data_IF_444934054173
#
_entry.id   IF_444934054173
#
_cell.length_a   1.000
_cell.length_b   1.000
_cell.length_c   1.000
_cell.angle_alpha   90.00
_cell.angle_beta   90.00
_cell.angle_gamma   90.00
#
_symmetry.space_group_name_H-M   'P 1'
#
loop_
_entity.id
_entity.type
_entity.pdbx_description
1 polymer ?
#
# COMPACT_ATOMS: atom_id res chain seq x y z
N UNK A 1 50.36 -19.36 31.32
CA UNK A 1 50.35 -18.61 30.35
C UNK A 1 48.34 -17.85 29.92
N UNK A 2 47.68 -18.93 30.91
CA UNK A 2 46.26 -18.49 30.10
C UNK A 2 45.79 -17.50 30.98
N UNK A 3 46.45 -16.46 31.86
CA UNK A 3 45.72 -15.57 32.76
C UNK A 3 45.56 -14.34 31.64
N UNK A 4 46.52 -14.06 30.80
CA UNK A 4 46.87 -12.96 30.17
C UNK A 4 45.30 -12.63 29.27
N UNK A 5 44.69 -13.25 28.42
CA UNK A 5 43.82 -13.52 27.73
C UNK A 5 42.49 -13.10 28.36
N UNK A 6 42.33 -13.43 30.09
CA UNK A 6 41.19 -13.47 30.66
C UNK A 6 41.40 -11.31 31.45
N UNK A 7 42.38 -11.11 31.18
CA UNK A 7 42.62 -9.65 31.49
C UNK A 7 42.04 -8.78 30.25
N UNK A 8 42.36 -9.28 29.31
CA UNK A 8 42.31 -8.48 28.10
C UNK A 8 40.36 -8.39 28.21
N UNK A 9 40.17 -9.85 28.04
CA UNK A 9 38.69 -9.60 28.26
C UNK A 9 37.74 -8.83 29.09
N UNK A 10 38.39 -9.03 30.49
CA UNK A 10 37.50 -8.79 31.60
C UNK A 10 37.82 -6.73 31.77
N UNK A 11 39.17 -6.52 30.97
CA UNK A 11 39.04 -5.02 31.47
C UNK A 11 38.89 -4.85 30.03
N UNK A 12 38.60 -5.28 29.04
CA UNK A 12 37.46 -4.32 27.52
C UNK A 12 35.94 -4.59 27.30
N UNK A 13 35.48 -5.78 28.01
CA UNK A 13 34.38 -6.24 28.08
C UNK A 13 33.97 -6.13 29.26
N UNK A 14 34.08 -6.39 30.40
CA UNK A 14 33.76 -5.80 31.76
C UNK A 14 32.68 -4.67 31.89
N UNK A 15 33.30 -3.41 31.98
CA UNK A 15 32.79 -2.28 31.91
C UNK A 15 31.25 -2.14 31.30
N UNK A 16 31.23 -2.45 29.82
CA UNK A 16 30.14 -2.93 28.68
C UNK A 16 28.97 -3.76 29.78
N UNK A 17 29.33 -5.02 30.18
CA UNK A 17 28.40 -5.70 30.70
C UNK A 17 27.95 -5.43 32.24
N UNK A 18 29.06 -4.61 32.84
CA UNK A 18 28.50 -4.13 34.23
C UNK A 18 27.51 -2.96 33.72
N UNK A 19 27.70 -2.11 32.97
CA UNK A 19 26.63 -1.06 32.66
C UNK A 19 25.49 -1.46 32.40
N UNK A 20 25.30 -2.78 31.39
CA UNK A 20 24.31 -3.39 31.30
C UNK A 20 23.45 -3.89 32.12
N UNK A 21 23.92 -4.47 33.02
CA UNK A 21 23.21 -5.15 34.35
C UNK A 21 23.18 -4.19 35.26
N UNK A 22 23.37 -2.64 35.06
CA UNK A 22 23.23 -1.90 35.86
C UNK A 22 21.77 -0.85 35.27
N UNK A 23 21.58 -0.84 34.16
CA UNK A 23 20.46 -0.14 33.24
C UNK A 23 19.67 -1.75 33.27
N UNK A 24 19.91 -2.63 33.49
CA UNK A 24 18.50 -3.26 33.31
C UNK A 24 18.37 -3.24 34.93
N UNK A 25 18.89 -3.60 35.98
CA UNK A 25 18.60 -3.28 37.14
C UNK A 25 17.88 -1.93 37.78
N UNK A 26 18.10 -0.42 36.98
CA UNK A 26 17.11 0.56 36.93
C UNK A 26 16.26 0.46 36.71
N UNK A 27 16.19 0.02 35.24
CA UNK A 27 14.52 -0.64 34.37
C UNK A 27 13.77 -0.48 35.53
N UNK A 28 14.26 -2.36 36.44
CA UNK A 28 13.32 -2.74 37.13
C UNK A 28 12.82 -2.07 38.37
N UNK A 29 13.63 -1.21 38.43
CA UNK A 29 13.54 -0.36 39.79
C UNK A 29 12.45 0.78 39.71
N UNK A 30 12.60 1.17 38.10
CA UNK A 30 11.39 2.13 37.49
C UNK A 30 10.06 1.77 37.27
N UNK A 31 10.34 0.35 36.53
CA UNK A 31 9.22 -0.63 36.58
C UNK A 31 8.27 -0.68 37.71
N UNK A 32 9.28 -1.14 38.60
CA UNK A 32 8.41 -1.34 40.12
C UNK A 32 8.29 -0.03 40.78
N UNK A 33 8.70 1.52 40.82
CA UNK A 33 8.20 2.15 41.15
C UNK A 33 6.80 2.81 40.11
N UNK A 34 6.15 2.53 38.87
CA UNK A 34 5.60 3.27 38.14
C UNK A 34 4.22 2.26 38.82
N UNK A 35 4.68 1.11 38.80
CA UNK A 35 3.69 -0.20 39.28
C UNK A 35 3.01 0.42 40.50
N UNK A 36 3.96 0.68 41.18
CA UNK A 36 3.42 1.08 42.87
C UNK A 36 2.77 2.17 42.74
N UNK A 37 3.14 3.44 41.96
CA UNK A 37 2.36 4.52 41.74
C UNK A 37 0.96 4.50 41.58
N UNK A 38 1.47 3.66 40.03
CA UNK A 38 -0.45 3.62 39.05
C UNK A 38 -1.48 2.68 40.09
N UNK A 39 -1.13 1.92 40.82
CA UNK A 39 -1.50 1.25 42.16
C UNK A 39 -1.87 2.42 43.15
N UNK A 40 -1.45 2.72 43.43
CA UNK A 40 -1.87 4.14 44.34
C UNK A 40 -2.71 5.21 43.58
N UNK A 41 -2.53 5.71 42.34
CA UNK A 41 -4.22 6.14 42.00
C UNK A 41 -4.92 5.32 41.86
N UNK A 42 -5.08 4.29 41.17
CA UNK A 42 -6.14 3.29 40.87
C UNK A 42 -7.05 2.93 42.66
N UNK A 43 -5.98 2.99 43.73
CA UNK A 43 -6.52 3.13 45.21
C UNK A 43 -7.44 4.72 45.26
N UNK A 44 -6.92 5.07 45.08
CA UNK A 44 -7.23 6.36 45.27
C UNK A 44 -8.80 6.70 44.26
N UNK A 45 -9.39 5.79 43.31
CA UNK A 45 -10.83 6.36 42.32
C UNK A 45 -10.12 6.93 41.51
N UNK A 46 -8.70 7.39 40.79
CA UNK A 46 -8.43 8.65 39.74
C UNK A 46 -8.16 7.86 39.14
N UNK A 47 -7.98 6.24 38.36
CA UNK A 47 -7.98 6.28 37.14
C UNK A 47 -8.69 4.22 37.18
N UNK A 48 -9.25 4.13 35.66
CA UNK A 48 -10.16 2.79 35.63
C UNK A 48 -9.01 1.81 35.13
N UNK A 49 -9.21 0.74 35.74
CA UNK A 49 -8.02 -0.43 35.43
C UNK A 49 -7.66 -0.96 34.01
N UNK A 50 -8.52 -0.35 33.02
CA UNK A 50 -8.30 -0.75 32.02
C UNK A 50 -6.88 0.58 31.53
N UNK A 51 -6.94 1.26 32.09
CA UNK A 51 -5.59 2.90 32.25
C UNK A 51 -4.42 2.07 33.06
N UNK A 52 -5.16 1.94 34.09
CA UNK A 52 -3.55 1.15 35.01
C UNK A 52 -3.22 0.09 34.05
N UNK A 53 -3.73 -0.83 33.36
CA UNK A 53 -3.16 -1.84 32.79
C UNK A 53 -2.04 -1.60 31.54
N UNK A 54 -2.94 -0.50 30.63
CA UNK A 54 -2.34 0.06 29.60
C UNK A 54 -0.99 1.31 29.72
N UNK A 55 -0.84 1.76 31.23
CA UNK A 55 -0.10 2.16 31.83
C UNK A 55 1.55 1.03 32.04
N UNK A 56 0.49 0.25 33.14
CA UNK A 56 2.06 -1.05 32.66
C UNK A 56 2.91 -1.37 31.80
N UNK A 57 1.65 -1.79 30.70
CA UNK A 57 2.52 -2.21 29.62
C UNK A 57 3.33 -1.30 28.49
N UNK A 58 2.76 -0.23 28.60
CA UNK A 58 3.54 0.91 27.77
C UNK A 58 4.60 1.28 28.47
N UNK A 59 4.82 0.99 29.69
CA UNK A 59 6.23 1.55 30.64
C UNK A 59 6.98 0.15 30.64
N UNK A 60 6.46 -1.12 30.41
CA UNK A 60 6.95 -2.15 30.07
C UNK A 60 7.69 -2.51 29.03
N UNK A 61 7.08 -1.72 28.05
CA UNK A 61 7.70 -1.91 26.54
C UNK A 61 8.34 -0.70 26.38
N UNK A 62 8.26 0.70 26.99
CA UNK A 62 9.89 1.73 27.03
C UNK A 62 10.67 1.21 27.67
N UNK A 63 10.84 0.56 28.75
CA UNK A 63 12.24 -0.10 29.61
C UNK A 63 12.80 -1.26 28.63
N UNK A 64 11.77 -2.27 28.13
CA UNK A 64 12.32 -3.41 26.82
C UNK A 64 12.95 -2.84 26.03
N UNK A 65 12.42 -1.65 24.94
CA UNK A 65 13.14 -0.90 24.12
C UNK A 65 13.95 -0.46 24.52
N UNK A 66 14.25 0.50 25.33
CA UNK A 66 15.42 1.36 26.13
C UNK A 66 16.53 0.21 26.05
N UNK A 67 16.49 -1.09 27.23
CA UNK A 67 17.49 -1.85 27.05
C UNK A 67 18.37 -2.74 26.34
N UNK A 68 17.22 -2.84 25.17
CA UNK A 68 17.72 -3.26 23.82
C UNK A 68 18.29 -2.46 22.89
N UNK A 69 17.99 -1.34 22.94
CA UNK A 69 18.71 -0.06 22.24
C UNK A 69 19.86 -0.14 23.02
N UNK A 70 20.04 -0.09 24.12
CA UNK A 70 21.13 0.13 24.43
C UNK A 70 22.20 -1.21 24.36
N UNK A 71 21.50 -2.21 24.34
CA UNK A 71 22.25 -3.52 24.17
C UNK A 71 22.86 -3.50 22.75
N UNK A 72 21.93 -2.86 22.06
CA UNK A 72 22.40 -3.17 20.63
C UNK A 72 23.55 -2.04 20.03
N UNK A 73 23.82 -1.04 21.11
CA UNK A 73 24.96 0.09 21.07
C UNK A 73 26.24 -0.52 21.63
N UNK A 74 25.73 -1.24 22.75
CA UNK A 74 27.19 -2.11 23.26
C UNK A 74 27.90 -2.89 22.14
N UNK A 75 26.74 -3.71 21.07
CA UNK A 75 27.39 -4.90 19.92
C UNK A 75 28.03 -3.23 18.96
N UNK A 76 28.01 -2.31 19.48
CA UNK A 76 28.68 -1.13 17.84
C UNK A 76 27.59 -0.96 16.82
N UNK A 77 26.51 -0.84 17.27
CA UNK A 77 24.95 -1.14 16.45
C UNK A 77 24.69 0.60 16.86
N UNK A 78 24.67 1.73 16.25
CA UNK A 78 24.33 3.04 16.92
C UNK A 78 22.80 3.40 16.57
N UNK A 79 21.86 3.94 17.15
CA UNK A 79 20.80 4.04 16.92
C UNK A 79 20.33 4.50 15.53
N UNK A 80 21.17 5.71 15.43
CA UNK A 80 21.55 6.68 13.60
C UNK A 80 21.08 5.34 13.01
N UNK A 81 21.89 4.28 12.65
CA UNK A 81 22.66 3.00 11.68
C UNK A 81 21.08 2.44 11.45
N UNK A 82 20.48 2.12 12.51
CA UNK A 82 19.40 1.45 12.82
C UNK A 82 18.26 2.12 12.22
N UNK A 83 17.67 3.46 12.62
CA UNK A 83 17.21 4.30 11.95
C UNK A 83 17.13 4.64 10.37
N UNK A 84 18.46 4.67 9.95
CA UNK A 84 18.66 5.07 8.61
C UNK A 84 18.65 3.61 7.85
N UNK A 85 18.87 2.82 8.19
CA UNK A 85 18.81 1.08 7.52
C UNK A 85 17.04 1.18 7.05
N UNK A 86 16.21 1.75 8.47
CA UNK A 86 14.68 1.46 8.55
C UNK A 86 14.32 1.97 6.98
N UNK A 87 14.75 3.72 7.17
CA UNK A 87 14.36 4.68 6.54
C UNK A 87 14.86 4.63 4.79
N UNK A 88 16.11 4.12 4.64
CA UNK A 88 16.68 3.45 3.09
C UNK A 88 15.44 2.26 3.05
N UNK A 89 15.20 1.05 3.80
CA UNK A 89 14.64 -0.17 3.14
C UNK A 89 12.99 0.78 3.09
N UNK A 90 12.40 1.11 3.87
CA UNK A 90 10.97 1.83 3.31
C UNK A 90 10.93 3.05 2.18
N UNK A 91 11.92 4.03 2.20
CA UNK A 91 12.04 4.59 0.73
C UNK A 91 12.64 3.36 -0.60
N UNK A 92 12.87 2.04 -0.47
CA UNK A 92 12.93 1.33 -1.63
C UNK A 92 11.64 0.21 -1.79
N UNK A 93 10.88 0.53 -0.77
CA UNK A 93 9.78 0.01 -1.24
C UNK A 93 8.57 0.97 -1.38
N UNK A 94 8.72 2.20 -0.94
CA UNK A 94 7.88 3.44 -1.35
C UNK A 94 8.35 3.30 -3.03
N UNK A 95 9.59 3.56 -3.66
CA UNK A 95 9.80 3.48 -5.32
C UNK A 95 8.75 2.28 -6.17
N UNK A 96 9.52 1.23 -5.23
CA UNK A 96 8.88 -0.12 -5.88
C UNK A 96 7.74 0.14 -6.06
N UNK A 97 6.24 0.55 -4.54
CA UNK A 97 5.06 0.40 -4.96
C UNK A 97 4.84 1.60 -5.94
N UNK A 98 5.22 2.82 -6.10
CA UNK A 98 5.30 3.89 -7.28
C UNK A 98 4.88 3.34 -8.55
N UNK A 99 6.04 2.05 -8.93
CA UNK A 99 6.50 1.68 -9.88
C UNK A 99 5.13 0.86 -10.49
N UNK A 100 4.53 0.14 -9.61
CA UNK A 100 3.34 -0.72 -9.45
C UNK A 100 1.87 0.06 -9.26
N UNK A 101 1.93 0.84 -9.07
CA UNK A 101 0.90 1.56 -8.94
C UNK A 101 -0.14 1.72 -9.98
N UNK A 102 0.21 1.97 -11.47
CA UNK A 102 -0.75 2.10 -12.76
C UNK A 102 -1.15 0.98 -12.71
N UNK A 103 -0.61 -0.13 -12.84
CA UNK A 103 -0.42 -1.70 -13.36
C UNK A 103 -1.66 -2.05 -12.20
N UNK A 104 -1.62 -1.86 -10.85
CA UNK A 104 -2.94 -2.15 -9.93
C UNK A 104 -4.09 -1.24 -10.34
N UNK A 105 -3.77 -0.24 -10.54
CA UNK A 105 -5.03 0.47 -10.79
C UNK A 105 -5.59 0.00 -12.03
N UNK A 106 -5.16 -0.50 -13.21
CA UNK A 106 -5.90 -0.42 -14.52
C UNK A 106 -6.45 -1.88 -13.89
N UNK A 107 -5.49 -3.08 -13.63
CA UNK A 107 -5.69 -4.31 -13.19
C UNK A 107 -7.26 -4.21 -12.03
N UNK A 108 -7.29 -3.42 -11.36
CA UNK A 108 -8.52 -3.41 -10.37
C UNK A 108 -9.72 -2.50 -11.05
N UNK A 109 -9.31 -1.64 -12.17
CA UNK A 109 -10.42 -1.34 -12.85
C UNK A 109 -11.05 -2.61 -14.07
N UNK A 110 -10.38 -3.43 -14.56
CA UNK A 110 -10.82 -4.14 -15.29
C UNK A 110 -11.49 -5.11 -14.91
N UNK A 111 -11.56 -5.24 -13.33
CA UNK A 111 -12.00 -6.02 -12.23
C UNK A 111 -13.29 -5.33 -12.14
N UNK A 112 -13.45 -4.07 -11.72
CA UNK A 112 -14.80 -3.33 -11.65
C UNK A 112 -15.99 -3.18 -13.06
N UNK A 113 -14.81 -2.82 -14.35
CA UNK A 113 -15.64 -2.87 -15.41
C UNK A 113 -16.79 -4.94 -15.78
N UNK A 114 -15.84 -5.29 -15.00
CA UNK A 114 -16.68 -6.85 -15.24
C UNK A 114 -17.64 -6.98 -14.12
N UNK A 115 -17.54 -6.63 -12.86
CA UNK A 115 -18.25 -6.70 -11.39
C UNK A 115 -19.28 -5.85 -11.94
N UNK A 116 -18.93 -4.25 -11.89
CA UNK A 116 -20.27 -3.27 -12.26
C UNK A 116 -20.83 -3.23 -13.62
N UNK A 117 -20.18 -3.81 -14.86
CA UNK A 117 -20.71 -3.39 -15.95
C UNK A 117 -21.11 -2.42 -16.38
N UNK A 118 -19.80 -1.20 -16.36
CA UNK A 118 -20.26 0.19 -16.33
C UNK A 118 -20.87 0.62 -18.24
N UNK A 119 -20.01 0.12 -18.81
CA UNK A 119 -20.24 -0.41 -20.34
C UNK A 119 -20.04 -2.22 -20.65
N UNK A 120 -20.13 -1.98 -21.90
CA UNK A 120 -19.99 -3.73 -22.40
C UNK A 120 -19.67 -3.51 -24.04
N UNK A 121 -19.03 -4.69 -24.11
CA UNK A 121 -18.86 -4.35 -25.38
C UNK A 121 -19.62 -4.08 -26.34
N UNK A 122 -19.43 -3.77 -27.46
CA UNK A 122 -20.50 -2.91 -28.42
C UNK A 122 -21.20 -1.44 -28.13
N UNK A 123 -20.86 -1.12 -26.86
CA UNK A 123 -21.49 0.23 -26.33
C UNK A 123 -20.95 1.25 -27.27
N UNK A 124 -21.31 2.62 -27.41
CA UNK A 124 -21.02 3.39 -28.10
C UNK A 124 -20.24 4.38 -26.61
N UNK A 125 -19.49 4.81 -26.72
CA UNK A 125 -18.81 5.72 -25.37
C UNK A 125 -18.22 7.02 -26.12
N UNK A 126 -18.01 8.21 -25.14
CA UNK A 126 -17.70 9.07 -25.08
C UNK A 126 -16.85 9.67 -23.77
N UNK A 127 -15.28 9.89 -24.06
CA UNK A 127 -14.77 10.09 -22.78
C UNK A 127 -14.67 11.82 -22.70
N UNK A 128 -15.54 12.47 -22.41
CA UNK A 128 -15.18 13.80 -21.88
C UNK A 128 -13.95 14.51 -20.96
N UNK A 129 -13.08 15.25 -21.73
CA UNK A 129 -11.94 15.59 -21.09
C UNK A 129 -12.93 16.76 -20.25
N UNK A 130 -12.34 17.08 -18.98
CA UNK A 130 -12.80 17.86 -18.43
C UNK A 130 -12.70 19.39 -18.60
N UNK A 131 -11.90 20.30 -19.66
CA UNK A 131 -11.48 20.99 -19.94
C UNK A 131 -11.71 21.33 -21.74
N UNK A 132 -12.96 21.51 -22.29
CA UNK A 132 -13.10 22.43 -23.80
C UNK A 132 -12.73 21.32 -25.13
N UNK A 133 -11.63 19.79 -25.10
CA UNK A 133 -11.16 19.42 -26.21
C UNK A 133 -12.58 18.74 -26.71
N UNK A 134 -12.52 18.16 -27.79
CA UNK A 134 -12.97 17.29 -28.75
C UNK A 134 -13.29 16.03 -28.04
N UNK A 135 -14.07 15.88 -26.93
CA UNK A 135 -14.21 14.50 -26.89
C UNK A 135 -13.83 13.06 -27.57
N UNK A 136 -13.22 12.12 -26.96
CA UNK A 136 -12.62 10.73 -28.06
C UNK A 136 -14.07 10.04 -27.83
N UNK A 137 -14.73 9.66 -28.62
CA UNK A 137 -16.01 8.71 -29.27
C UNK A 137 -15.59 7.82 -30.16
N UNK A 138 -16.34 6.23 -29.52
CA UNK A 138 -15.97 5.48 -30.09
C UNK A 138 -16.54 4.25 -29.60
N UNK A 139 -16.89 3.30 -30.68
CA UNK A 139 -17.44 2.35 -30.13
C UNK A 139 -16.37 1.11 -29.19
N UNK A 140 -16.96 0.36 -28.22
CA UNK A 140 -16.44 -0.53 -27.31
C UNK A 140 -15.81 -1.87 -28.20
N UNK A 141 -15.25 -2.55 -28.27
CA UNK A 141 -14.22 -3.26 -29.08
C UNK A 141 -14.22 -4.90 -28.14
N UNK A 142 -12.97 -4.48 -27.59
CA UNK A 142 -12.42 -5.22 -26.48
C UNK A 142 -12.05 -4.68 -25.36
N UNK A 143 -11.65 -5.80 -24.46
CA UNK A 143 -10.99 -5.12 -23.06
C UNK A 143 -10.04 -6.06 -22.84
N UNK A 144 -9.01 -5.68 -21.86
CA UNK A 144 -8.38 -6.70 -21.34
C UNK A 144 -7.67 -5.84 -19.61
N UNK A 145 -6.73 -6.62 -19.26
CA UNK A 145 -6.59 -5.92 -17.93
C UNK A 145 -5.54 -4.34 -17.85
N UNK A 146 -5.48 -4.38 -19.00
CA UNK A 146 -4.49 -3.11 -19.10
C UNK A 146 -5.43 -1.65 -19.91
N UNK A 147 -5.97 -2.19 -20.88
CA UNK A 147 -6.44 -1.05 -21.67
C UNK A 147 -7.93 -1.42 -22.19
N UNK A 148 -8.51 -0.41 -22.53
CA UNK A 148 -10.15 -1.05 -23.27
C UNK A 148 -10.19 -0.05 -24.51
N UNK A 149 -10.16 -1.20 -25.76
CA UNK A 149 -9.81 -0.83 -27.35
C UNK A 149 -11.22 -0.24 -27.73
N UNK A 150 -11.45 1.17 -28.37
CA UNK A 150 -12.60 1.42 -29.05
C UNK A 150 -12.04 1.95 -30.48
N UNK A 151 -13.23 1.45 -31.09
CA UNK A 151 -13.05 1.79 -32.98
C UNK A 151 -13.76 3.37 -32.28
N UNK A 152 -13.05 4.62 -33.23
CA UNK A 152 -13.44 5.49 -33.27
C UNK A 152 -14.86 5.39 -34.10
N UNK A 153 -15.45 6.82 -33.82
CA UNK A 153 -16.91 7.04 -34.51
C UNK A 153 -17.42 8.55 -34.38
N UNK A 154 -17.56 8.42 -35.80
CA UNK A 154 -18.32 9.65 -36.40
C UNK A 154 -17.90 9.99 -37.66
N UNK A 155 -18.01 11.32 -38.47
CA UNK A 155 -18.44 11.69 -39.88
C UNK A 155 -16.92 11.34 -40.53
N UNK A 156 -16.26 10.11 -40.06
CA UNK A 156 -15.09 9.03 -40.96
C UNK A 156 -15.45 7.90 -40.99
N UNK A 157 -14.55 8.09 -42.52
CA UNK A 157 -14.79 7.05 -43.53
C UNK A 157 -14.24 5.60 -43.20
N UNK A 158 -14.58 4.53 -43.45
CA UNK A 158 -15.04 3.39 -42.53
C UNK A 158 -13.73 2.32 -42.53
N UNK A 159 -12.67 3.16 -43.61
CA UNK A 159 -11.24 2.95 -43.94
C UNK A 159 -10.11 4.03 -42.92
N UNK A 160 -10.82 4.93 -42.38
CA UNK A 160 -9.95 5.73 -41.52
C UNK A 160 -10.17 5.42 -40.76
N UNK A 161 -10.92 4.68 -40.06
CA UNK A 161 -11.44 4.72 -38.41
C UNK A 161 -10.01 4.31 -37.73
N UNK A 162 -9.53 5.14 -36.78
CA UNK A 162 -8.67 4.53 -35.57
C UNK A 162 -8.88 3.51 -34.62
N UNK A 163 -8.44 2.59 -34.12
CA UNK A 163 -8.39 1.87 -32.87
C UNK A 163 -7.28 2.28 -31.66
N UNK A 164 -8.26 2.89 -31.16
CA UNK A 164 -8.06 3.68 -30.11
C UNK A 164 -7.53 2.91 -28.82
N UNK A 165 -6.53 2.89 -28.18
CA UNK A 165 -6.35 1.90 -27.12
C UNK A 165 -6.54 2.77 -25.81
N UNK A 166 -7.22 2.60 -24.24
CA UNK A 166 -7.17 3.67 -23.42
C UNK A 166 -7.14 3.12 -22.28
N UNK A 167 -6.28 3.28 -21.33
CA UNK A 167 -6.17 2.60 -20.08
C UNK A 167 -7.27 2.63 -19.40
N UNK A 168 -7.81 1.78 -18.78
CA UNK A 168 -8.90 0.93 -17.99
C UNK A 168 -9.00 2.43 -16.64
N UNK A 169 -7.94 2.80 -16.07
CA UNK A 169 -7.68 3.64 -14.93
C UNK A 169 -8.57 4.86 -15.41
N UNK A 170 -8.61 5.22 -17.13
CA UNK A 170 -9.00 6.61 -16.83
C UNK A 170 -10.72 6.84 -17.09
N UNK A 171 -11.39 5.51 -17.10
CA UNK A 171 -12.70 5.53 -17.37
C UNK A 171 -13.59 5.79 -15.63
N UNK A 172 -12.43 5.81 -14.71
CA UNK A 172 -12.90 5.81 -13.38
C UNK A 172 -12.53 7.05 -12.61
N UNK A 173 -11.78 7.85 -14.04
CA UNK A 173 -11.13 9.12 -13.72
C UNK A 173 -12.06 10.59 -14.57
N UNK A 174 -12.24 9.77 -15.39
CA UNK A 174 -13.10 11.06 -16.49
C UNK A 174 -14.60 10.57 -16.63
N UNK A 175 -15.46 11.84 -16.20
CA UNK A 175 -16.46 11.32 -17.04
C UNK A 175 -17.05 10.88 -18.41
N UNK A 176 -18.11 9.80 -18.26
CA UNK A 176 -18.53 9.14 -19.41
C UNK A 176 -19.14 9.35 -19.86
N UNK A 177 -19.94 9.40 -21.02
CA UNK A 177 -21.51 9.22 -21.80
C UNK A 177 -21.18 8.04 -22.56
N UNK A 178 -22.25 7.31 -22.07
CA UNK A 178 -22.50 5.43 -22.88
C UNK A 178 -24.17 6.14 -23.49
N UNK A 179 -23.69 5.03 -24.85
CA UNK A 179 -25.29 5.19 -25.46
C UNK A 179 -24.92 3.70 -26.02
N UNK A 180 -26.07 2.97 -25.86
CA UNK A 180 -26.22 1.24 -25.64
C UNK A 180 -26.04 1.13 -26.85
N UNK A 181 -25.62 0.00 -27.22
CA UNK A 181 -25.15 -0.30 -28.62
C UNK A 181 -26.23 -1.26 -28.65
N UNK A 182 -26.83 -1.06 -29.97
CA UNK A 182 -28.39 -1.70 -29.97
C UNK A 182 -28.09 -3.31 -30.76
N UNK A 183 -28.51 -4.10 -29.85
CA UNK A 183 -28.49 -5.17 -30.36
C UNK A 183 -28.82 -6.03 -30.99
N UNK A 184 -30.25 -5.44 -31.94
CA UNK A 184 -30.58 -5.84 -33.11
C UNK A 184 -29.43 -6.12 -34.42
N UNK A 185 -28.74 -4.90 -34.61
CA UNK A 185 -27.95 -4.47 -35.58
C UNK A 185 -26.36 -5.68 -35.68
N UNK A 186 -26.19 -6.46 -34.36
CA UNK A 186 -25.24 -7.10 -34.58
C UNK A 186 -25.75 -8.53 -34.71
N UNK A 187 -27.15 -9.21 -34.42
CA UNK A 187 -28.02 -10.10 -34.83
C UNK A 187 -28.43 -10.06 -36.42
N UNK A 188 -28.67 -8.93 -36.63
CA UNK A 188 -29.06 -9.14 -38.27
C UNK A 188 -28.11 -9.02 -38.86
N UNK A 189 -26.65 -8.24 -38.59
CA UNK A 189 -25.45 -8.70 -39.49
C UNK A 189 -24.69 -10.30 -39.43
N UNK A 190 -25.56 -10.95 -38.42
CA UNK A 190 -25.45 -12.60 -38.15
C UNK A 190 -26.33 -13.40 -38.68
N UNK A 191 -27.19 -13.01 -39.05
CA UNK A 191 -28.09 -13.68 -39.89
C UNK A 191 -28.15 -13.34 -41.44
N UNK A 192 -27.63 -12.22 -41.64
CA UNK A 192 -27.73 -12.13 -43.37
C UNK A 192 -26.42 -12.53 -43.66
N UNK A 193 -25.21 -12.38 -42.66
CA UNK A 193 -23.68 -13.29 -43.00
C UNK A 193 -24.46 -14.96 -43.64
N UNK A 194 -25.44 -15.69 -42.56
CA UNK A 194 -25.66 -16.64 -42.71
C UNK A 194 -26.61 -17.40 -43.64
N UNK A 195 -27.48 -16.18 -44.23
CA UNK A 195 -28.49 -16.21 -45.21
C UNK A 195 -27.50 -15.93 -46.69
N UNK A 196 -26.48 -15.29 -46.65
CA UNK A 196 -25.90 -15.12 -48.18
C UNK A 196 -24.59 -16.48 -48.25
N UNK A 197 -24.19 -17.11 -46.97
CA UNK A 197 -23.81 -18.71 -46.93
C UNK A 197 -24.56 -19.78 -47.62
N UNK A 198 -25.90 -19.54 -47.83
CA UNK A 198 -26.47 -20.75 -48.09
C UNK A 198 -27.04 -20.47 -49.82
#
# INVERSE_FOLDING_TARGET
MESIHFEDFVVGQGPKLLFLLLLVVAGIIVYLSVSRFVLMLYRRNAISESFSQVFKNITKFIILVTVFLFTLQQLGVTISTIVASLLTMAAMIAIGFIAVWSVLSNFLCSFLVILFTPFRIGDEIEITEVVGGPGLRGRVVDFNMMYTAILESGVIPEEERALIRIPNNTFFQKAIKRWKGDERKSIEKYLLDKSLSK
#
